data_IF_209014307312
#
_entry.id   IF_209014307312
#
_cell.length_a   1.000
_cell.length_b   1.000
_cell.length_c   1.000
_cell.angle_alpha   90.00
_cell.angle_beta   90.00
_cell.angle_gamma   90.00
#
_symmetry.space_group_name_H-M   'P 1'
#
loop_
_entity.id
_entity.type
_entity.pdbx_description
1 polymer ?
#
# COMPACT_ATOMS: atom_id res chain seq x y z
N UNK A 1 5.65 -18.46 15.58
CA UNK A 1 6.13 -18.84 14.51
C UNK A 1 7.00 -17.90 14.10
N UNK A 2 8.14 -17.90 13.75
CA UNK A 2 9.04 -17.12 13.00
C UNK A 2 8.52 -16.43 11.33
N UNK A 3 8.91 -15.24 11.05
CA UNK A 3 8.24 -15.13 9.69
C UNK A 3 8.83 -15.30 8.83
N UNK A 4 10.36 -16.12 8.95
CA UNK A 4 10.76 -16.88 8.31
C UNK A 4 10.22 -18.38 8.07
N UNK A 5 9.96 -19.02 8.95
CA UNK A 5 8.69 -20.17 8.46
C UNK A 5 7.28 -19.98 7.89
N UNK A 6 6.82 -18.64 8.27
CA UNK A 6 5.90 -19.03 7.78
C UNK A 6 5.96 -18.19 6.42
N UNK A 7 7.45 -17.19 5.67
CA UNK A 7 8.18 -17.73 4.37
C UNK A 7 7.88 -18.56 3.48
N UNK A 8 8.50 -19.27 3.87
CA UNK A 8 8.32 -21.10 3.44
C UNK A 8 7.13 -21.44 3.17
N UNK A 9 6.89 -21.64 4.52
CA UNK A 9 4.75 -21.98 4.36
C UNK A 9 4.29 -21.28 3.26
N UNK A 10 4.34 -19.96 3.15
CA UNK A 10 2.73 -19.67 2.41
C UNK A 10 3.08 -19.43 0.67
N UNK A 11 4.53 -19.82 0.47
CA UNK A 11 5.01 -20.12 -1.38
C UNK A 11 4.23 -20.41 -2.09
N UNK A 12 3.34 -22.09 -1.56
CA UNK A 12 2.73 -22.57 -2.13
C UNK A 12 1.49 -21.77 -2.51
N UNK A 13 1.16 -21.56 -1.52
CA UNK A 13 -0.35 -20.70 -1.27
C UNK A 13 -0.29 -19.60 -2.25
N UNK A 14 0.29 -19.15 -2.13
CA UNK A 14 1.10 -17.85 -3.27
C UNK A 14 0.81 -18.20 -4.67
N UNK A 15 1.98 -19.18 -5.12
CA UNK A 15 2.35 -20.05 -6.34
C UNK A 15 0.23 -20.74 -6.98
N UNK A 16 -0.20 -20.88 -5.83
CA UNK A 16 -2.03 -21.54 -6.40
C UNK A 16 -2.51 -20.00 -6.88
N UNK A 17 -2.39 -18.99 -6.51
CA UNK A 17 -2.82 -17.64 -6.61
C UNK A 17 -2.59 -17.00 -7.76
N UNK A 18 -1.23 -17.36 -9.05
CA UNK A 18 -0.63 -17.22 -10.00
C UNK A 18 0.39 -16.35 -9.54
N UNK A 19 0.86 -15.79 -8.13
CA UNK A 19 2.22 -15.11 -7.72
C UNK A 19 3.42 -15.74 -7.32
N UNK A 20 4.17 -15.30 -8.42
CA UNK A 20 5.79 -16.23 -8.16
C UNK A 20 6.92 -15.18 -7.30
N UNK A 21 7.02 -15.85 -6.39
CA UNK A 21 7.83 -14.87 -5.13
C UNK A 21 9.39 -14.95 -6.00
N UNK A 22 9.85 -13.74 -6.64
CA UNK A 22 11.20 -13.80 -6.76
C UNK A 22 12.51 -13.08 -6.01
N UNK A 23 11.85 -12.55 -4.64
CA UNK A 23 12.39 -11.88 -3.62
C UNK A 23 12.12 -12.48 -2.53
N UNK A 24 13.02 -13.39 -1.75
CA UNK A 24 12.27 -13.58 -0.46
C UNK A 24 12.10 -12.70 0.33
N UNK A 25 12.90 -11.79 0.21
CA UNK A 25 13.35 -10.55 1.22
C UNK A 25 12.11 -9.56 1.27
N UNK A 26 11.55 -9.41 0.27
CA UNK A 26 10.25 -8.63 -0.31
C UNK A 26 9.23 -8.97 0.59
N UNK A 27 8.62 -10.30 0.35
CA UNK A 27 8.02 -11.51 0.62
C UNK A 27 8.02 -11.30 2.50
N UNK A 28 9.59 -11.36 3.19
CA UNK A 28 9.33 -11.36 4.40
C UNK A 28 8.97 -10.15 5.07
N UNK A 29 9.45 -9.05 4.29
CA UNK A 29 9.07 -7.31 4.29
C UNK A 29 7.51 -7.01 4.85
N UNK A 30 6.77 -7.87 3.71
CA UNK A 30 5.47 -8.02 3.63
C UNK A 30 5.13 -8.49 4.81
N UNK A 31 5.55 -9.73 5.25
CA UNK A 31 4.98 -10.34 6.47
C UNK A 31 5.06 -9.50 8.02
N UNK A 32 6.09 -8.87 8.01
CA UNK A 32 6.96 -8.51 9.08
C UNK A 32 5.86 -6.77 9.25
N UNK A 33 4.91 -6.58 7.85
CA UNK A 33 3.79 -5.64 8.73
C UNK A 33 2.45 -5.90 9.84
N UNK A 34 2.99 -7.37 9.66
CA UNK A 34 1.88 -7.85 10.33
C UNK A 34 1.13 -9.10 10.05
N UNK A 35 1.66 -10.26 10.49
CA UNK A 35 0.50 -11.82 10.05
C UNK A 35 -0.41 -11.55 11.10
N UNK A 36 -1.50 -10.94 10.65
CA UNK A 36 -2.41 -10.97 11.35
C UNK A 36 -2.94 -12.14 11.94
N UNK A 37 -3.74 -11.88 12.84
CA UNK A 37 -4.54 -12.98 13.45
C UNK A 37 -5.35 -13.90 12.84
N UNK A 38 -5.01 -13.81 11.93
CA UNK A 38 -5.78 -14.93 10.89
C UNK A 38 -4.68 -15.88 10.50
N UNK A 39 -4.57 -16.92 11.28
CA UNK A 39 -3.39 -17.97 11.44
C UNK A 39 -3.56 -18.89 9.88
N UNK A 40 -4.39 -18.62 8.52
CA UNK A 40 -4.53 -19.22 7.74
C UNK A 40 -3.71 -19.08 6.66
N UNK A 41 -2.81 -19.42 6.17
CA UNK A 41 -1.69 -19.33 5.20
C UNK A 41 -3.11 -19.12 3.96
N UNK A 42 -3.72 -19.24 3.49
CA UNK A 42 -4.43 -19.52 2.67
C UNK A 42 -5.09 -17.96 2.18
N UNK A 43 -5.70 -17.65 3.00
CA UNK A 43 -6.41 -16.15 3.62
C UNK A 43 -4.91 -15.54 3.73
N UNK A 44 -3.94 -15.34 4.27
CA UNK A 44 -2.70 -14.37 4.34
C UNK A 44 -2.68 -14.03 2.78
N UNK A 45 -2.12 -15.50 2.00
CA UNK A 45 -1.99 -15.52 0.58
C UNK A 45 -2.52 -14.75 0.17
N UNK A 46 -4.05 -14.83 -0.08
CA UNK A 46 -5.28 -14.08 -0.77
C UNK A 46 -5.22 -12.47 -0.47
N UNK A 47 -4.72 -12.30 0.84
CA UNK A 47 -4.80 -11.09 1.31
C UNK A 47 -3.44 -10.15 0.92
N UNK A 48 -2.24 -11.09 0.41
CA UNK A 48 -0.62 -10.07 0.01
C UNK A 48 -1.18 -10.18 -1.67
N UNK A 49 -2.04 -10.29 -2.43
CA UNK A 49 -1.70 -9.94 -3.82
C UNK A 49 -1.97 -8.44 -4.27
N UNK A 50 -2.13 -7.31 -3.53
CA UNK A 50 -1.81 -6.12 -4.37
C UNK A 50 -0.53 -5.81 -3.89
N UNK A 51 0.58 -6.66 -3.11
CA UNK A 51 1.92 -6.22 -3.09
C UNK A 51 2.44 -6.77 -4.52
N UNK A 52 2.11 -7.66 -5.12
CA UNK A 52 2.81 -8.17 -6.25
C UNK A 52 2.46 -8.22 -7.44
N UNK A 53 1.08 -7.65 -7.59
CA UNK A 53 0.03 -6.49 -8.88
C UNK A 53 0.95 -5.78 -9.62
N UNK A 54 0.92 -5.54 -10.64
CA UNK A 54 1.61 -4.03 -11.21
C UNK A 54 0.33 -3.51 -11.39
N UNK A 55 -0.30 -3.87 -11.99
CA UNK A 55 -2.09 -3.06 -12.08
C UNK A 55 -2.57 -2.97 -11.20
N UNK A 56 -3.04 -2.29 -9.90
CA UNK A 56 -4.46 -2.57 -9.48
C UNK A 56 -5.70 -2.12 -9.92
N UNK A 57 -6.27 -2.75 -9.23
CA UNK A 57 -8.17 -2.79 -9.56
C UNK A 57 -8.81 -1.97 -9.00
N UNK A 58 -8.84 -0.55 -9.24
CA UNK A 58 -9.47 0.73 -8.30
C UNK A 58 -11.02 0.21 -8.75
N UNK A 59 -11.55 -0.43 -9.83
CA UNK A 59 -13.04 -0.44 -10.13
C UNK A 59 -14.06 -1.39 -9.01
N UNK A 60 -13.78 -1.29 -7.94
CA UNK A 60 -14.45 -2.08 -6.96
C UNK A 60 -15.14 -0.94 -6.04
N UNK A 61 -15.91 -1.83 -5.02
CA UNK A 61 -17.29 -0.97 -4.14
C UNK A 61 -16.21 -0.07 -2.96
N UNK A 62 -15.48 -0.50 -2.81
CA UNK A 62 -14.93 0.19 -1.67
C UNK A 62 -14.08 1.81 -2.60
N UNK A 63 -14.36 2.11 -3.68
CA UNK A 63 -14.15 3.26 -4.25
C UNK A 63 -14.89 4.49 -3.53
N UNK A 64 -16.36 3.62 -4.26
CA UNK A 64 -17.29 4.72 -3.76
C UNK A 64 -17.29 5.09 -2.53
N UNK A 65 -16.92 4.75 -1.26
CA UNK A 65 -16.70 5.40 0.21
C UNK A 65 -15.53 6.76 0.07
N UNK A 66 -14.89 6.54 -0.91
CA UNK A 66 -13.94 7.72 -0.71
C UNK A 66 -14.75 8.54 -0.90
N UNK A 67 -14.03 9.88 -0.69
CA UNK A 67 -14.35 11.16 -0.62
C UNK A 67 -13.28 11.90 -2.47
N UNK A 68 -14.13 11.34 -3.37
CA UNK A 68 -13.91 11.41 -4.87
C UNK A 68 -13.30 13.07 -5.18
N UNK A 69 -13.69 13.55 -4.47
CA UNK A 69 -13.51 15.34 -5.35
C UNK A 69 -11.84 16.19 -4.42
N UNK A 70 -12.24 15.91 -3.02
CA UNK A 70 -10.56 15.91 -2.62
C UNK A 70 -9.76 14.66 -3.02
N UNK A 71 -9.72 13.90 -4.14
CA UNK A 71 -8.67 12.71 -4.19
C UNK A 71 -7.43 13.05 -4.73
N UNK A 72 -7.64 13.58 -6.26
CA UNK A 72 -6.98 14.66 -6.97
C UNK A 72 -5.98 15.28 -6.42
N UNK A 73 -6.41 16.06 -5.64
CA UNK A 73 -5.88 17.19 -4.80
C UNK A 73 -4.69 16.28 -3.78
N UNK A 74 -5.53 15.91 -2.62
CA UNK A 74 -4.43 14.96 -1.83
C UNK A 74 -3.47 13.84 -3.05
N UNK A 75 -3.76 13.27 -4.17
CA UNK A 75 -3.00 12.06 -4.51
C UNK A 75 -1.71 13.15 -4.87
N UNK A 76 -2.38 13.94 -5.73
CA UNK A 76 -0.99 15.12 -6.50
C UNK A 76 -0.05 15.69 -5.98
N UNK A 77 -0.30 15.92 -4.37
CA UNK A 77 0.32 16.80 -3.83
C UNK A 77 1.46 15.82 -3.25
N UNK A 78 0.37 14.55 -2.35
CA UNK A 78 1.32 13.14 -1.59
C UNK A 78 2.55 12.72 -3.11
N UNK A 79 2.48 12.61 -3.77
CA UNK A 79 3.15 12.39 -4.87
C UNK A 79 4.19 13.78 -4.89
N UNK A 80 3.72 14.15 -5.25
CA UNK A 80 5.15 15.69 -5.41
C UNK A 80 5.68 15.65 -4.14
N UNK A 81 5.04 15.23 -2.90
CA UNK A 81 6.19 15.61 -1.60
C UNK A 81 7.29 14.27 -0.90
N UNK A 82 6.50 12.95 -1.64
CA UNK A 82 6.95 11.78 -1.83
C UNK A 82 8.47 12.02 -2.51
N UNK A 83 8.33 12.43 -4.00
CA UNK A 83 9.06 12.38 -4.66
C UNK A 83 10.35 12.77 -4.49
N UNK A 84 10.33 14.00 -3.54
CA UNK A 84 11.53 15.26 -3.04
C UNK A 84 12.37 13.95 -1.65
N UNK A 85 11.85 12.74 -1.32
CA UNK A 85 12.21 12.40 -0.49
C UNK A 85 12.91 10.58 -0.62
N UNK A 86 14.12 10.24 -0.10
CA UNK A 86 14.16 9.19 -0.16
C UNK A 86 13.61 8.24 0.61
N UNK A 87 13.31 6.64 0.59
CA UNK A 87 12.66 5.91 1.34
C UNK A 87 13.15 5.48 2.18
N UNK A 88 14.14 6.04 3.17
CA UNK A 88 15.18 5.93 4.07
C UNK A 88 14.88 5.06 5.36
N UNK A 89 12.94 5.90 5.88
CA UNK A 89 12.79 5.47 7.27
C UNK A 89 11.21 4.97 6.77
N UNK A 90 10.36 4.93 7.56
CA UNK A 90 8.87 5.00 8.05
C UNK A 90 8.57 6.35 8.66
N UNK A 91 9.22 6.71 9.46
CA UNK A 91 9.28 8.55 10.33
C UNK A 91 9.15 9.44 8.90
N UNK A 92 10.11 9.50 8.15
CA UNK A 92 10.28 10.25 6.49
C UNK A 92 9.15 10.63 6.17
N UNK A 93 8.38 9.23 5.71
CA UNK A 93 7.33 8.87 4.75
C UNK A 93 5.93 9.39 5.90
N UNK A 94 5.90 9.38 6.79
CA UNK A 94 5.07 9.79 7.89
C UNK A 94 4.85 11.38 8.36
N UNK A 95 6.10 11.87 8.14
CA UNK A 95 5.96 13.45 8.48
C UNK A 95 5.76 13.99 6.90
N UNK A 96 5.70 13.69 5.86
CA UNK A 96 5.52 13.59 4.75
C UNK A 96 3.47 14.04 4.52
N UNK A 97 3.70 12.85 4.94
CA UNK A 97 1.69 12.55 4.76
C UNK A 97 1.13 13.49 5.84
N UNK A 98 2.34 14.14 7.19
CA UNK A 98 1.25 14.80 7.75
C UNK A 98 1.49 16.68 7.10
N UNK A 99 2.75 16.43 6.47
CA UNK A 99 2.50 17.75 5.70
C UNK A 99 2.09 18.21 4.50
N UNK A 100 1.15 16.83 4.39
CA UNK A 100 0.06 17.06 3.20
C UNK A 100 -1.34 17.43 3.98
N UNK A 101 -1.55 16.41 4.93
CA UNK A 101 -2.74 17.43 5.41
C UNK A 101 -2.74 18.87 6.34
N UNK A 102 -1.35 19.03 6.91
CA UNK A 102 -1.42 20.14 6.82
C UNK A 102 -1.37 21.23 6.01
N UNK A 103 -1.14 21.53 4.99
CA UNK A 103 -0.92 22.22 3.49
C UNK A 103 -2.44 22.20 2.77
N UNK A 104 -3.21 20.88 2.84
CA UNK A 104 -4.66 21.40 2.23
C UNK A 104 -5.77 21.28 3.76
N UNK A 105 -5.23 21.53 5.04
CA UNK A 105 -6.29 21.79 6.50
C UNK A 105 -6.92 20.93 6.38
N UNK A 106 -6.48 19.33 5.95
CA UNK A 106 -6.99 18.54 6.21
C UNK A 106 -6.79 17.39 7.29
N UNK A 107 -7.64 16.40 7.79
CA UNK A 107 -7.35 15.89 8.89
C UNK A 107 -6.71 14.42 8.25
N UNK A 108 -6.07 13.68 8.97
CA UNK A 108 -5.67 12.01 8.74
C UNK A 108 -6.66 10.91 7.96
N UNK A 109 -7.44 11.05 8.89
CA UNK A 109 -9.03 10.61 8.24
C UNK A 109 -9.81 10.70 7.01
N UNK A 110 -9.41 12.10 6.26
CA UNK A 110 -9.57 12.40 4.94
C UNK A 110 -8.66 11.87 4.36
N UNK A 111 -7.49 11.95 4.41
CA UNK A 111 -6.10 11.75 3.71
C UNK A 111 -6.13 10.05 3.39
N UNK A 112 -5.80 9.70 4.83
CA UNK A 112 -5.04 8.23 4.97
C UNK A 112 -5.93 7.59 4.37
N UNK A 113 -7.23 7.40 4.27
CA UNK A 113 -8.04 6.25 3.02
C UNK A 113 -7.69 6.05 1.46
N UNK A 114 -7.47 7.45 1.28
CA UNK A 114 -7.15 7.69 0.09
C UNK A 114 -5.97 7.49 -1.12
N UNK A 115 -4.93 7.90 0.48
CA UNK A 115 -3.54 7.49 -0.36
C UNK A 115 -3.31 5.48 -0.32
N UNK A 116 -3.95 5.27 1.00
CA UNK A 116 -4.03 3.60 1.30
C UNK A 116 -4.63 2.90 0.18
N UNK A 117 -5.78 3.36 -0.62
CA UNK A 117 -6.75 3.08 -1.48
C UNK A 117 -5.72 3.01 -2.74
N UNK A 118 -4.84 4.28 -3.42
CA UNK A 118 -4.18 4.48 -4.04
C UNK A 118 -3.08 3.10 -3.96
N UNK A 119 -2.59 2.57 -3.10
CA UNK A 119 -1.65 1.86 -2.69
C UNK A 119 -1.94 0.36 -3.23
N UNK A 120 -3.30 -0.01 -2.44
CA UNK A 120 -3.36 -1.03 -2.52
C UNK A 120 -5.10 -1.61 -3.26
N UNK A 121 -5.49 -0.89 -3.87
CA UNK A 121 -6.70 -0.72 -4.41
C UNK A 121 -8.00 -1.13 -2.94
N UNK A 122 -7.37 -0.95 -1.59
CA UNK A 122 -8.72 -1.38 -0.53
C UNK A 122 -8.52 -0.32 0.58
N UNK A 123 -9.61 -0.04 1.27
CA UNK A 123 -9.28 0.94 2.24
C UNK A 123 -8.81 0.32 3.44
N UNK A 124 -8.87 -1.62 4.09
CA UNK A 124 -8.20 -1.91 5.25
C UNK A 124 -7.01 -2.44 4.36
N UNK A 125 -6.12 -2.22 5.28
CA UNK A 125 -4.37 -2.48 4.67
C UNK A 125 -3.87 -1.78 5.70
N UNK A 126 -2.32 -2.09 5.78
CA UNK A 126 -1.39 -1.60 7.09
C UNK A 126 -0.92 -0.23 6.75
N UNK A 127 -0.67 0.32 7.51
CA UNK A 127 -0.57 2.12 7.66
C UNK A 127 0.63 2.64 6.22
N UNK A 128 0.16 3.76 5.71
CA UNK A 128 1.10 4.39 4.62
C UNK A 128 2.26 4.16 4.84
N UNK A 129 2.91 4.52 5.56
CA UNK A 129 4.32 4.93 6.29
C UNK A 129 5.10 3.18 5.90
N UNK A 130 4.27 2.39 6.39
CA UNK A 130 4.69 0.59 6.45
C UNK A 130 4.57 0.31 4.69
N UNK A 131 2.93 0.77 4.09
CA UNK A 131 2.96 0.35 2.60
C UNK A 131 4.17 1.11 1.53
N UNK A 132 4.29 2.43 2.04
CA UNK A 132 5.61 3.12 1.21
C UNK A 132 6.84 2.35 1.78
N UNK A 133 7.64 2.01 2.54
CA UNK A 133 8.22 1.48 2.89
C UNK A 133 8.69 0.33 2.29
N UNK A 134 7.60 -0.65 2.39
CA UNK A 134 7.93 -1.90 1.68
C UNK A 134 7.78 -1.78 0.29
N UNK A 135 6.92 -0.93 -0.74
CA UNK A 135 6.73 -0.98 -1.92
C UNK A 135 7.94 -0.30 -2.55
N UNK A 136 8.42 0.92 -1.63
CA UNK A 136 9.67 1.52 -2.22
C UNK A 136 9.21 2.54 -2.81
N UNK A 137 10.04 3.73 -3.50
CA UNK A 137 9.94 5.05 -3.75
C UNK A 137 9.25 4.75 -5.21
N UNK A 138 9.84 3.72 -5.78
CA UNK A 138 8.98 3.79 -7.60
C UNK A 138 7.47 3.70 -7.16
N UNK A 139 7.59 2.24 -7.03
CA UNK A 139 6.37 1.72 -6.85
C UNK A 139 5.07 2.55 -6.69
N UNK A 140 5.34 2.72 -5.42
CA UNK A 140 4.73 4.16 -4.32
C UNK A 140 4.33 4.98 -5.58
N UNK A 141 4.45 5.41 -6.09
CA UNK A 141 4.58 6.91 -7.26
C UNK A 141 4.09 6.40 -8.47
N UNK A 142 4.57 4.91 -9.03
CA UNK A 142 3.61 4.93 -9.97
C UNK A 142 1.92 4.27 -9.55
N UNK A 143 1.69 3.82 -8.41
CA UNK A 143 0.60 3.71 -8.06
C UNK A 143 -0.31 4.61 -8.07
N UNK A 144 0.23 5.51 -7.08
CA UNK A 144 -0.26 6.77 -6.65
C UNK A 144 -0.50 7.65 -8.21
N UNK A 145 0.22 7.69 -9.03
CA UNK A 145 -0.05 8.18 -10.85
C UNK A 145 -1.19 7.45 -11.38
N UNK A 146 -1.60 6.04 -11.29
CA UNK A 146 -2.25 5.67 -12.08
C UNK A 146 -3.90 5.30 -11.30
N UNK A 147 -3.78 5.69 -9.93
CA UNK A 147 -4.95 6.18 -8.92
C UNK A 147 -5.76 7.64 -9.85
N UNK A 148 -4.83 8.08 -9.89
CA UNK A 148 -5.07 9.88 -10.42
C UNK A 148 -5.62 9.65 -11.60
N UNK A 149 -4.62 8.67 -13.10
CA UNK A 149 -5.69 8.60 -13.96
C UNK A 149 -6.58 7.90 -13.88
N UNK A 150 -6.91 7.07 -12.95
CA UNK A 150 -8.00 6.15 -12.83
C UNK A 150 -9.25 7.14 -12.40
N UNK A 151 -9.40 8.17 -11.91
CA UNK A 151 -10.06 9.16 -11.26
C UNK A 151 -10.26 10.28 -12.07
N UNK A 152 -9.99 10.72 -13.19
CA UNK A 152 -9.87 11.98 -14.05
C UNK A 152 -10.92 11.33 -15.44
#
# INVERSE_FOLDING_TARGET
MDVSDVCELIIPYLQSNNIIVEDKNYLKSILSLGIDRDYNLKNIAKGLDYFFINDLDYSNDEFKKLNQVLAKNILTLASDNLSKIEFNSKEEISSIIKDVCNQLDLKFKDVGPIIRFALTSKLKAPSIDELCFVLGKQKTLDRIKSFVEFIE
#
